data_IF_265506737372
#
_entry.id   IF_265506737372
#
_cell.length_a   1.000
_cell.length_b   1.000
_cell.length_c   1.000
_cell.angle_alpha   90.00
_cell.angle_beta   90.00
_cell.angle_gamma   90.00
#
_symmetry.space_group_name_H-M   'P 1'
#
loop_
_entity.id
_entity.type
_entity.pdbx_description
1 polymer ?
#
# COMPACT_ATOMS: atom_id res chain seq x y z
N UNK A 1 17.57 15.32 -15.80
CA UNK A 1 16.46 15.72 -14.51
C UNK A 1 17.64 15.81 -13.14
N UNK A 2 18.01 17.58 -12.48
CA UNK A 2 18.88 18.30 -12.23
C UNK A 2 18.69 16.70 -10.73
N UNK A 3 20.20 17.02 -9.83
CA UNK A 3 20.26 16.03 -8.94
C UNK A 3 19.44 16.22 -7.87
N UNK A 4 18.82 16.90 -7.63
CA UNK A 4 17.76 17.81 -6.58
C UNK A 4 16.60 17.40 -6.75
N UNK A 5 15.85 17.48 -8.02
CA UNK A 5 14.83 16.56 -8.27
C UNK A 5 14.64 15.01 -8.13
N UNK A 6 15.83 14.46 -8.16
CA UNK A 6 15.98 13.12 -8.42
C UNK A 6 15.53 12.62 -6.58
N UNK A 7 16.99 13.16 -5.99
CA UNK A 7 16.61 12.72 -4.42
C UNK A 7 15.17 13.19 -4.10
N UNK A 8 14.65 14.44 -3.99
CA UNK A 8 13.19 14.65 -3.47
C UNK A 8 12.18 13.61 -4.21
N UNK A 9 12.39 12.67 -5.32
CA UNK A 9 11.79 11.78 -5.58
C UNK A 9 11.94 10.87 -4.66
N UNK A 10 13.05 10.32 -4.63
CA UNK A 10 13.90 9.12 -3.46
C UNK A 10 13.24 9.26 -2.18
N UNK A 11 13.50 10.51 -1.68
CA UNK A 11 12.90 10.98 -0.43
C UNK A 11 11.53 10.58 -0.33
N UNK A 12 10.27 11.21 -1.18
CA UNK A 12 8.96 10.86 -1.25
C UNK A 12 8.56 9.23 -1.47
N UNK A 13 9.74 8.49 -1.91
CA UNK A 13 9.20 7.10 -2.26
C UNK A 13 9.67 6.45 -1.02
N UNK A 14 10.23 6.62 -0.04
CA UNK A 14 10.97 6.20 0.91
C UNK A 14 9.50 6.88 1.80
N UNK A 15 9.13 7.87 2.12
CA UNK A 15 8.74 8.65 2.85
C UNK A 15 7.44 8.11 2.74
N UNK A 16 6.92 8.16 1.82
CA UNK A 16 5.50 7.61 1.19
C UNK A 16 5.36 5.99 1.93
N UNK A 17 6.33 5.30 0.95
CA UNK A 17 6.63 3.91 1.38
C UNK A 17 6.77 3.57 2.97
N UNK A 18 7.05 4.15 4.07
CA UNK A 18 7.08 3.94 5.23
C UNK A 18 5.93 3.95 5.55
N UNK A 19 4.98 5.57 5.60
CA UNK A 19 3.66 5.62 5.93
C UNK A 19 2.81 4.68 6.12
N UNK A 20 2.87 3.82 4.48
CA UNK A 20 1.89 2.75 4.20
C UNK A 20 2.37 1.60 4.84
N UNK A 21 3.83 1.23 4.99
CA UNK A 21 4.59 0.18 5.65
C UNK A 21 3.76 0.14 6.91
N UNK A 22 4.48 1.16 7.61
CA UNK A 22 3.88 1.23 9.14
C UNK A 22 2.20 1.41 9.21
N UNK A 23 1.62 1.94 8.35
CA UNK A 23 0.20 1.70 8.63
C UNK A 23 -0.72 0.34 8.29
N UNK A 24 0.40 -0.84 7.59
CA UNK A 24 0.05 -2.04 7.56
C UNK A 24 0.59 -2.91 8.45
N UNK A 25 2.05 -2.88 9.29
CA UNK A 25 2.55 -3.09 10.31
C UNK A 25 1.68 -3.05 11.65
N UNK A 26 1.05 -1.92 12.21
CA UNK A 26 0.49 -2.01 13.23
C UNK A 26 -0.74 -2.45 12.89
N UNK A 27 -1.58 -2.59 11.72
CA UNK A 27 -3.10 -3.29 11.72
C UNK A 27 -2.29 -5.15 11.51
N UNK A 28 -1.42 -5.73 11.04
CA UNK A 28 -0.87 -6.90 11.25
C UNK A 28 -0.33 -7.31 12.40
N UNK A 29 0.58 -6.79 12.77
CA UNK A 29 1.45 -6.75 14.19
C UNK A 29 1.18 -6.34 15.28
N UNK A 30 -0.04 -5.74 15.25
CA UNK A 30 -1.33 -5.07 16.72
C UNK A 30 -2.46 -5.91 16.95
N UNK A 31 -2.57 -5.15 18.06
CA UNK A 31 -3.92 -5.34 18.53
C UNK A 31 -5.17 -5.54 17.82
N UNK A 32 -5.66 -5.31 16.50
CA UNK A 32 -6.65 -5.75 15.58
C UNK A 32 -6.16 -7.32 15.02
N UNK A 33 -5.32 -8.04 15.39
CA UNK A 33 -4.97 -9.35 14.81
C UNK A 33 -5.84 -10.46 15.41
N UNK A 34 -6.33 -10.18 16.53
CA UNK A 34 -7.07 -11.08 17.93
C UNK A 34 -8.36 -10.56 16.89
N UNK A 35 -9.36 -9.81 16.57
CA UNK A 35 -10.22 -9.35 16.37
C UNK A 35 -10.58 -9.28 15.17
N UNK A 36 -9.86 -10.06 13.87
CA UNK A 36 -10.20 -9.65 12.42
C UNK A 36 -10.98 -11.27 12.32
N UNK A 37 -11.17 -12.45 13.03
CA UNK A 37 -11.67 -13.37 12.61
C UNK A 37 -13.17 -13.29 12.88
N UNK A 38 -13.74 -12.05 14.12
CA UNK A 38 -14.93 -11.90 14.27
C UNK A 38 -15.43 -10.93 12.87
N UNK A 39 -14.32 -9.75 12.48
CA UNK A 39 -14.86 -8.94 11.56
C UNK A 39 -14.95 -9.17 10.52
N UNK A 40 -14.39 -10.43 9.75
CA UNK A 40 -14.52 -11.20 8.62
C UNK A 40 -14.72 -12.29 8.25
N UNK A 41 -15.68 -12.54 8.65
CA UNK A 41 -16.44 -14.47 8.59
C UNK A 41 -16.55 -14.54 7.03
N UNK A 42 -15.88 -14.05 6.08
CA UNK A 42 -16.01 -14.51 4.61
C UNK A 42 -14.65 -14.49 4.28
N UNK A 43 -13.82 -15.00 4.98
CA UNK A 43 -12.41 -15.26 4.45
C UNK A 43 -11.87 -13.76 3.32
N UNK A 44 -12.56 -12.81 3.76
CA UNK A 44 -11.88 -11.76 2.71
C UNK A 44 -9.98 -11.75 3.63
N UNK A 45 -9.14 -11.68 3.02
CA UNK A 45 -7.74 -11.32 3.56
C UNK A 45 -7.53 -9.99 4.02
N UNK A 46 -7.28 -9.85 5.17
CA UNK A 46 -7.42 -8.31 5.51
C UNK A 46 -6.22 -7.53 4.53
N UNK A 47 -5.18 -8.02 4.25
CA UNK A 47 -4.41 -7.22 3.50
C UNK A 47 -4.89 -6.27 2.30
N UNK A 48 -5.96 -7.33 1.61
CA UNK A 48 -6.19 -6.31 0.62
C UNK A 48 -7.24 -5.00 0.96
N UNK A 49 -8.04 -5.14 1.85
CA UNK A 49 -8.94 -4.05 2.19
C UNK A 49 -7.92 -2.92 2.79
N UNK A 50 -7.41 -3.29 3.48
CA UNK A 50 -5.79 -2.24 4.10
C UNK A 50 -4.92 -1.76 2.91
N UNK A 51 -4.47 -2.76 1.95
CA UNK A 51 -3.85 -2.15 0.99
C UNK A 51 -4.42 -1.25 -0.02
N UNK A 52 -5.80 -2.03 0.24
CA UNK A 52 -6.80 -1.19 -0.54
C UNK A 52 -7.21 0.21 -0.20
N UNK A 53 -7.21 0.85 0.49
CA UNK A 53 -7.87 1.70 1.76
C UNK A 53 -5.98 2.74 1.78
N UNK A 54 -6.08 1.91 2.68
CA UNK A 54 -4.40 2.76 3.19
C UNK A 54 -3.50 3.19 2.04
N UNK A 55 -3.51 2.06 1.27
CA UNK A 55 -2.22 2.31 0.16
C UNK A 55 -2.96 2.84 -0.96
N UNK A 56 -4.10 3.07 -1.76
CA UNK A 56 -4.63 3.73 -2.84
C UNK A 56 -4.84 5.52 -2.14
N UNK A 57 -5.08 5.57 -1.18
CA UNK A 57 -5.18 6.89 0.11
C UNK A 57 -3.80 7.29 -0.04
N UNK A 58 -2.38 6.77 0.30
CA UNK A 58 -1.16 6.79 0.31
C UNK A 58 -0.52 7.26 -0.95
N UNK A 59 -0.71 6.16 -2.09
CA UNK A 59 -0.60 6.73 -3.12
C UNK A 59 -1.54 7.46 -4.01
N UNK A 60 -2.29 7.85 -3.80
CA UNK A 60 -3.38 9.08 -4.50
C UNK A 60 -2.97 10.13 -4.13
N UNK A 61 -2.45 10.43 -2.83
CA UNK A 61 -1.58 11.35 -2.16
C UNK A 61 -0.16 11.59 -3.13
N UNK A 62 0.55 11.27 -2.67
CA UNK A 62 2.34 10.98 -3.69
C UNK A 62 1.91 11.55 -4.99
N UNK A 63 0.84 10.99 -5.52
CA UNK A 63 0.15 10.74 -7.45
C UNK A 63 0.08 12.48 -7.55
N UNK A 64 -0.59 12.92 -6.65
CA UNK A 64 -1.33 14.57 -6.90
C UNK A 64 0.21 15.11 -6.43
N UNK A 65 1.06 14.89 -5.24
CA UNK A 65 2.27 15.97 -5.40
C UNK A 65 2.96 15.99 -6.09
N UNK A 66 3.60 14.89 -6.69
CA UNK A 66 4.76 14.66 -7.33
C UNK A 66 4.50 14.19 -9.46
N UNK A 67 3.15 14.00 -9.49
CA UNK A 67 2.92 14.09 -10.58
C UNK A 67 3.20 12.77 -11.32
N UNK A 68 4.14 11.82 -11.05
CA UNK A 68 4.80 10.50 -11.41
C UNK A 68 4.54 9.07 -11.03
N UNK A 69 3.96 8.63 -11.94
CA UNK A 69 3.30 6.79 -11.41
C UNK A 69 4.17 6.12 -11.81
N UNK A 70 5.24 5.77 -12.16
CA UNK A 70 6.34 5.21 -11.90
C UNK A 70 6.57 5.59 -10.30
N UNK A 71 6.71 6.26 -9.87
CA UNK A 71 7.41 6.37 -8.42
C UNK A 71 6.47 5.63 -7.47
N UNK A 72 5.09 5.51 -7.84
CA UNK A 72 4.17 4.59 -6.66
C UNK A 72 4.83 2.95 -7.32
N UNK A 73 5.27 2.29 -7.58
CA UNK A 73 6.18 1.04 -7.33
C UNK A 73 7.32 1.24 -6.83
N UNK A 74 8.15 2.06 -6.66
CA UNK A 74 9.01 2.12 -5.34
C UNK A 74 8.28 2.66 -4.16
N UNK A 75 7.25 3.24 -3.96
CA UNK A 75 6.59 2.92 -2.76
C UNK A 75 6.08 1.74 -2.25
N UNK A 76 5.49 1.29 -3.32
CA UNK A 76 5.08 -0.31 -2.93
C UNK A 76 5.98 -0.84 -2.66
N UNK A 77 7.47 -1.04 -2.90
CA UNK A 77 8.70 -1.88 -3.06
C UNK A 77 9.00 -1.80 -1.12
N UNK A 78 8.83 -0.02 -0.93
CA UNK A 78 9.25 0.01 0.46
C UNK A 78 8.57 -0.56 1.27
N UNK A 79 6.79 0.00 1.06
CA UNK A 79 6.25 -1.06 2.56
C UNK A 79 5.99 -2.24 1.88
N UNK A 80 6.69 -3.32 0.72
CA UNK A 80 6.35 -4.45 1.36
C UNK A 80 7.89 -5.05 2.17
N UNK A 81 9.00 -4.24 2.14
CA UNK A 81 10.31 -4.10 3.15
C UNK A 81 9.83 -4.23 4.22
N UNK A 82 8.95 -3.30 4.48
CA UNK A 82 8.43 -2.60 5.90
C UNK A 82 7.84 -4.01 6.70
N UNK A 83 6.73 -4.81 5.55
CA UNK A 83 6.28 -5.91 6.09
C UNK A 83 7.08 -7.09 5.82
N UNK A 84 8.50 -7.30 5.35
CA UNK A 84 9.40 -8.58 5.52
C UNK A 84 10.24 -7.85 6.85
N UNK A 85 10.36 -6.49 7.28
CA UNK A 85 10.64 -6.37 8.71
C UNK A 85 10.01 -6.60 10.16
N UNK A 86 9.04 -7.03 9.78
CA UNK A 86 8.01 -7.93 11.15
C UNK A 86 8.98 -9.86 10.88
N UNK A 87 9.32 -10.20 10.11
CA UNK A 87 9.37 -11.35 9.76
C UNK A 87 10.53 -11.95 10.74
N UNK A 88 11.37 -11.63 10.90
CA UNK A 88 12.79 -11.71 12.41
C UNK A 88 12.53 -11.45 13.44
N UNK A 89 11.04 -10.73 13.92
CA UNK A 89 10.87 -10.98 15.16
C UNK A 89 9.79 -12.13 15.25
N UNK A 90 9.09 -12.64 13.88
CA UNK A 90 8.49 -13.66 14.48
C UNK A 90 8.82 -15.02 14.49
N UNK A 91 8.59 -15.88 16.22
CA UNK A 91 9.59 -16.76 16.69
C UNK A 91 9.01 -18.34 15.95
N UNK A 92 8.48 -18.26 14.55
CA UNK A 92 8.31 -19.26 14.29
C UNK A 92 8.81 -19.83 12.82
N UNK A 93 9.06 -20.82 12.36
CA UNK A 93 9.59 -21.47 11.17
C UNK A 93 8.99 -20.54 10.05
N UNK A 94 9.54 -20.53 8.77
CA UNK A 94 9.24 -19.82 7.81
C UNK A 94 7.97 -20.54 6.90
N UNK A 95 7.54 -21.80 7.40
CA UNK A 95 6.63 -22.67 6.92
C UNK A 95 5.41 -22.61 7.54
N UNK A 96 5.18 -21.31 8.60
CA UNK A 96 3.88 -21.61 9.88
C UNK A 96 2.91 -20.67 8.99
N UNK A 97 1.57 -20.83 9.96
CA UNK A 97 0.56 -20.16 9.20
C UNK A 97 0.82 -18.47 9.63
N UNK A 98 1.37 -18.14 10.83
CA UNK A 98 1.82 -16.85 10.43
C UNK A 98 2.66 -16.03 9.64
N UNK A 99 3.00 -16.91 9.14
CA UNK A 99 4.11 -16.20 7.95
C UNK A 99 3.43 -15.80 6.88
N UNK A 100 1.91 -16.63 6.35
CA UNK A 100 1.21 -16.11 5.29
C UNK A 100 1.11 -15.14 4.99
N UNK A 101 0.15 -13.83 6.32
CA UNK A 101 -0.04 -13.05 6.15
C UNK A 101 0.69 -11.89 5.79
N UNK A 102 2.48 -12.10 6.18
CA UNK A 102 3.08 -11.14 6.19
C UNK A 102 3.74 -11.27 4.12
N UNK A 103 3.57 -12.23 3.51
CA UNK A 103 3.83 -12.64 2.37
C UNK A 103 2.80 -12.34 1.34
N UNK A 104 1.28 -12.30 2.03
CA UNK A 104 0.43 -11.97 0.91
C UNK A 104 0.17 -10.17 1.43
N UNK A 105 0.76 -9.64 2.43
CA UNK A 105 0.65 -8.31 2.44
C UNK A 105 1.50 -7.38 1.25
N UNK A 106 2.67 -8.19 1.51
CA UNK A 106 4.05 -7.67 0.74
C UNK A 106 3.67 -7.65 -0.98
N UNK A 107 3.24 -8.83 -1.00
CA UNK A 107 2.92 -9.46 -2.43
C UNK A 107 1.30 -8.29 -3.06
N UNK A 108 0.91 -8.00 -2.00
CA UNK A 108 -0.47 -7.15 -2.20
C UNK A 108 -0.29 -5.77 -2.27
N UNK A 109 0.83 -5.32 -1.81
CA UNK A 109 1.31 -4.14 -1.60
C UNK A 109 2.64 -4.13 -3.62
N UNK A 110 2.78 -4.38 -3.27
CA UNK A 110 3.79 -4.65 -4.76
C UNK A 110 2.52 -4.41 -5.64
N UNK A 111 1.33 -5.56 -5.98
CA UNK A 111 0.83 -5.59 -7.22
C UNK A 111 -0.03 -4.75 -6.99
N UNK A 112 -0.74 -4.07 -6.05
CA UNK A 112 -1.14 -2.67 -6.01
C UNK A 112 -0.69 -1.51 -6.38
N UNK A 113 0.98 -1.81 -6.11
CA UNK A 113 1.74 -0.64 -6.65
C UNK A 113 1.52 -0.39 -8.17
N UNK A 114 1.89 -1.26 -8.97
CA UNK A 114 2.27 -1.77 -10.04
C UNK A 114 1.08 -1.42 -11.18
N UNK A 115 0.20 -1.92 -10.21
CA UNK A 115 -1.08 -1.90 -11.14
C UNK A 115 -1.62 -0.39 -10.97
N UNK A 116 -1.82 0.00 -9.71
CA UNK A 116 -1.90 1.33 -9.98
C UNK A 116 -0.81 2.37 -11.00
N UNK A 117 0.18 1.89 -10.64
CA UNK A 117 1.14 2.57 -11.57
C UNK A 117 1.04 2.68 -12.98
N UNK A 118 0.73 1.10 -13.32
CA UNK A 118 0.36 1.44 -14.87
C UNK A 118 -0.75 2.32 -15.11
N UNK A 119 -2.16 1.87 -14.61
CA UNK A 119 -3.42 2.62 -14.77
C UNK A 119 -3.16 3.64 -14.85
N UNK A 120 -2.37 4.42 -13.70
CA UNK A 120 -2.23 5.87 -13.22
C UNK A 120 -1.28 6.43 -14.73
N UNK A 121 -0.70 5.92 -15.09
CA UNK A 121 0.54 6.15 -15.86
C UNK A 121 -0.53 6.30 -17.50
N UNK A 122 -1.14 5.62 -18.12
CA UNK A 122 -2.19 5.81 -18.98
C UNK A 122 -2.82 6.78 -18.70
N UNK A 123 -3.84 7.17 -17.58
CA UNK A 123 -4.93 8.25 -17.18
C UNK A 123 -4.36 9.47 -16.71
N UNK A 124 -2.79 9.96 -17.01
CA UNK A 124 -2.28 10.67 -15.63
C UNK A 124 -3.09 12.45 -16.74
N UNK A 125 -3.27 12.30 -18.10
CA UNK A 125 -3.96 13.56 -18.74
C UNK A 125 -5.40 13.74 -18.14
N UNK A 126 -5.75 12.96 -18.17
CA UNK A 126 -7.39 12.67 -17.56
C UNK A 126 -7.94 13.29 -15.98
N UNK A 127 -6.49 12.52 -15.27
CA UNK A 127 -6.93 12.12 -13.99
C UNK A 127 -6.82 14.31 -13.34
N UNK A 128 -6.04 14.95 -13.90
CA UNK A 128 -6.28 16.31 -13.78
C UNK A 128 -7.43 17.50 -13.24
N UNK A 129 -8.04 16.74 -14.94
CA UNK A 129 -9.56 17.29 -14.74
C UNK A 129 -10.58 17.29 -14.45
N UNK A 130 -10.79 15.50 -14.30
CA UNK A 130 -12.17 15.02 -13.67
C UNK A 130 -11.82 13.89 -12.24
N UNK A 131 -12.67 13.97 -11.33
CA UNK A 131 -12.76 13.04 -10.47
C UNK A 131 -13.32 11.59 -10.63
N UNK A 132 -14.17 11.92 -11.77
CA UNK A 132 -14.86 10.58 -12.10
C UNK A 132 -13.45 9.45 -12.78
N UNK A 133 -12.72 10.44 -13.47
CA UNK A 133 -11.54 8.92 -13.96
C UNK A 133 -11.04 8.84 -12.75
N UNK A 134 -10.60 10.09 -12.02
CA UNK A 134 -9.58 9.23 -10.35
C UNK A 134 -10.37 8.14 -9.59
N UNK A 135 -11.97 7.87 -9.82
CA UNK A 135 -12.74 6.91 -9.42
C UNK A 135 -12.79 5.75 -10.16
N UNK A 136 -12.50 5.75 -11.34
CA UNK A 136 -12.32 4.46 -12.20
C UNK A 136 -10.64 4.15 -12.49
N UNK A 137 -9.42 4.80 -12.20
CA UNK A 137 -8.34 4.80 -11.85
C UNK A 137 -8.29 3.49 -10.66
N UNK A 138 -8.61 4.31 -9.71
CA UNK A 138 -8.75 3.43 -8.47
C UNK A 138 -9.58 2.23 -9.01
N UNK A 139 -10.93 2.24 -9.29
CA UNK A 139 -11.66 0.51 -9.70
C UNK A 139 -10.51 -0.10 -10.12
N UNK A 140 -10.09 0.45 -11.84
CA UNK A 140 -9.44 -0.42 -12.73
C UNK A 140 -7.89 -1.08 -11.77
N UNK A 141 -7.62 0.06 -11.32
CA UNK A 141 -6.43 -0.42 -10.40
C UNK A 141 -6.72 -1.78 -9.65
N UNK A 142 -7.30 -2.04 -8.90
CA UNK A 142 -7.66 -2.71 -7.69
C UNK A 142 -8.17 -4.24 -8.35
N UNK A 143 -8.70 -3.84 -9.32
CA UNK A 143 -9.33 -5.07 -10.47
C UNK A 143 -8.19 -5.72 -10.84
N UNK A 144 -7.13 -5.03 -11.55
CA UNK A 144 -5.95 -5.52 -12.23
C UNK A 144 -5.24 -5.96 -10.93
N UNK A 145 -5.25 -5.49 -10.22
CA UNK A 145 -4.04 -5.68 -8.69
C UNK A 145 -4.69 -6.91 -8.25
N UNK A 146 -6.06 -7.43 -8.13
CA UNK A 146 -6.80 -8.47 -7.45
C UNK A 146 -6.86 -10.08 -8.91
N UNK A 147 -6.34 -9.37 -10.11
CA UNK A 147 -6.48 -10.55 -10.59
C UNK A 147 -4.69 -10.89 -10.64
N UNK A 148 -3.65 -9.82 -10.62
CA UNK A 148 -2.17 -10.36 -10.57
C UNK A 148 -2.34 -10.80 -9.58
N UNK A 149 -2.70 -10.40 -8.12
CA UNK A 149 -2.41 -10.53 -6.66
C UNK A 149 -2.64 -12.46 -6.82
N UNK A 150 -4.33 -13.28 -7.35
CA UNK A 150 -4.46 -14.04 -7.62
C UNK A 150 -4.05 -14.90 -8.70
N UNK A 151 -3.10 -15.12 -9.41
CA UNK A 151 -2.11 -15.03 -10.42
C UNK A 151 -0.96 -15.33 -9.32
N UNK A 152 -0.35 -14.30 -9.25
CA UNK A 152 0.48 -14.70 -7.82
C UNK A 152 0.56 -15.82 -7.02
N UNK A 153 -0.84 -16.06 -6.37
CA UNK A 153 -1.06 -16.73 -5.23
C UNK A 153 -1.46 -18.25 -5.83
N UNK A 154 -1.89 -18.11 -6.74
CA UNK A 154 -2.20 -19.74 -7.53
C UNK A 154 -1.12 -20.12 -8.22
N UNK A 155 -0.54 -19.32 -9.03
CA UNK A 155 0.55 -19.79 -9.90
C UNK A 155 2.32 -19.46 -9.46
N UNK A 156 2.63 -18.91 -8.49
CA UNK A 156 3.14 -18.46 -8.27
C UNK A 156 4.09 -18.98 -6.98
N UNK A 157 4.86 -17.96 -5.67
CA UNK A 157 5.53 -18.68 -4.83
C UNK A 157 5.32 -18.81 -3.61
N UNK A 158 3.52 -18.81 -3.44
CA UNK A 158 2.44 -18.73 -2.07
C UNK A 158 1.53 -19.68 -2.09
N UNK A 159 2.44 -20.65 -3.39
CA UNK A 159 0.99 -21.63 -3.37
C UNK A 159 0.40 -22.98 -2.41
N UNK A 160 1.79 -23.41 -1.54
CA UNK A 160 1.06 -23.73 0.11
C UNK A 160 0.38 -22.81 0.81
N UNK A 161 1.17 -21.57 1.18
CA UNK A 161 0.69 -21.30 2.41
C UNK A 161 -0.62 -20.54 2.20
N UNK A 162 -1.53 -20.27 0.54
CA UNK A 162 -2.54 -19.30 0.29
C UNK A 162 -3.05 -20.62 0.44
N UNK A 163 -3.09 -21.85 -0.10
CA UNK A 163 -3.76 -22.88 0.09
C UNK A 163 -4.69 -23.38 1.01
N UNK A 164 -3.32 -23.54 2.14
CA UNK A 164 -3.54 -23.78 3.96
C UNK A 164 -4.64 -23.05 4.31
N UNK A 165 -4.20 -21.73 3.95
CA UNK A 165 -5.26 -20.51 4.73
C UNK A 165 -6.89 -20.27 4.07
N UNK A 166 -7.20 -21.31 3.35
CA UNK A 166 -7.80 -21.13 2.25
C UNK A 166 -8.27 -19.99 1.01
N UNK A 167 -7.22 -18.93 1.25
CA UNK A 167 -7.48 -18.61 -0.13
C UNK A 167 -7.60 -18.88 -1.39
N UNK A 168 -7.35 -20.22 -1.94
CA UNK A 168 -7.30 -20.83 -2.28
C UNK A 168 -8.77 -21.26 -3.23
N UNK A 169 -9.66 -20.17 -3.06
CA UNK A 169 -11.05 -20.47 -3.46
C UNK A 169 -11.05 -19.98 -5.63
N UNK A 170 -11.98 -21.07 -6.10
CA UNK A 170 -11.91 -20.40 -7.35
C UNK A 170 -11.70 -19.30 -7.95
N UNK A 171 -10.66 -18.89 -8.94
CA UNK A 171 -11.14 -17.03 -9.32
C UNK A 171 -11.80 -16.70 -9.01
N UNK A 172 -13.35 -16.84 -9.68
CA UNK A 172 -14.50 -16.23 -9.44
C UNK A 172 -15.19 -15.86 -8.54
N UNK A 173 -15.28 -16.50 -7.50
CA UNK A 173 -15.55 -16.50 -6.02
C UNK A 173 -14.62 -15.08 -5.22
N UNK A 174 -13.70 -15.38 -5.23
CA UNK A 174 -12.28 -14.38 -4.49
C UNK A 174 -12.80 -13.17 -5.59
N UNK A 175 -13.00 -13.14 -6.57
CA UNK A 175 -12.90 -11.66 -7.47
C UNK A 175 -14.13 -10.92 -7.75
N UNK A 176 -15.33 -12.16 -6.94
CA UNK A 176 -16.92 -11.85 -6.69
C UNK A 176 -16.86 -10.90 -5.81
N UNK A 177 -16.19 -11.30 -4.47
CA UNK A 177 -16.57 -10.46 -3.37
C UNK A 177 -15.60 -10.07 -2.93
N UNK A 178 -13.95 -10.43 -3.26
CA UNK A 178 -13.13 -9.51 -2.79
C UNK A 178 -12.33 -9.01 -3.65
N UNK A 179 -12.61 -9.00 -4.82
CA UNK A 179 -11.54 -8.00 -6.06
C UNK A 179 -12.98 -6.62 -6.03
N UNK A 180 -14.47 -7.17 -5.55
CA UNK A 180 -15.61 -6.09 -5.30
C UNK A 180 -15.46 -5.23 -4.76
N UNK A 181 -15.11 -5.57 -3.16
CA UNK A 181 -14.91 -4.63 -1.96
C UNK A 181 -13.85 -3.92 -2.44
N UNK A 182 -12.67 -4.61 -3.04
CA UNK A 182 -11.37 -3.88 -3.11
C UNK A 182 -11.33 -2.83 -3.76
N UNK A 183 -12.18 -2.91 -5.07
CA UNK A 183 -12.49 -2.34 -6.24
C UNK A 183 -13.21 -0.77 -5.72
N UNK A 184 -14.39 -1.30 -4.59
CA UNK A 184 -14.99 0.17 -4.25
C UNK A 184 -13.94 0.84 -3.32
N UNK A 185 -13.57 -0.17 -2.19
CA UNK A 185 -12.37 0.77 -1.32
C UNK A 185 -11.67 1.74 -1.62
N UNK A 186 -10.83 1.05 -3.26
CA UNK A 186 -10.18 1.69 -3.73
C UNK A 186 -10.62 2.81 -4.45
N UNK A 187 -11.60 2.93 -5.20
CA UNK A 187 -12.56 3.87 -6.09
C UNK A 187 -13.07 5.42 -4.76
N UNK A 188 -12.81 4.59 -3.73
CA UNK A 188 -13.40 6.20 -2.75
C UNK A 188 -11.90 6.41 -2.27
N UNK A 189 -11.15 5.45 -1.92
CA UNK A 189 -10.29 6.02 -1.34
C UNK A 189 -9.10 6.84 -2.07
N UNK A 190 -8.48 6.54 -3.10
CA UNK A 190 -7.99 6.90 -4.01
C UNK A 190 -8.24 8.52 -4.33
N UNK A 191 -10.01 8.91 -5.01
CA UNK A 191 -10.05 10.31 -4.80
C UNK A 191 -9.58 11.58 -3.64
N UNK A 192 -10.03 10.33 -2.69
CA UNK A 192 -9.64 11.28 -0.92
C UNK A 192 -8.60 11.50 -0.53
N UNK A 193 -7.05 10.66 -1.46
CA UNK A 193 -5.72 10.85 -1.38
C UNK A 193 -5.69 11.87 -2.29
N UNK A 194 -5.87 12.19 -3.59
CA UNK A 194 -6.00 12.50 -4.59
C UNK A 194 -5.80 14.42 -4.05
N UNK A 195 -6.97 14.11 -3.87
CA UNK A 195 -7.94 15.52 -2.96
C UNK A 195 -7.07 16.20 -1.86
N UNK A 196 -6.66 15.33 -0.77
CA UNK A 196 -5.25 15.38 0.38
C UNK A 196 -4.43 15.69 -0.15
N UNK A 197 -3.75 15.16 -1.10
CA UNK A 197 -2.38 15.45 -1.74
C UNK A 197 -2.90 16.68 -1.86
N UNK A 198 -2.82 16.92 -3.03
CA UNK A 198 -3.92 18.39 -4.13
C UNK A 198 -4.10 19.62 -2.90
N UNK A 199 -4.28 19.10 -1.84
CA UNK A 199 -4.58 20.21 -0.31
C UNK A 199 -3.27 20.50 0.55
N UNK A 200 -2.57 19.38 0.23
CA UNK A 200 -0.93 18.82 0.77
C UNK A 200 -0.59 19.97 0.19
N UNK A 201 0.02 20.02 -1.31
CA UNK A 201 1.02 20.35 -2.44
C UNK A 201 0.08 22.03 -2.18
N UNK A 202 -0.57 22.84 -2.38
CA UNK A 202 -1.31 24.07 -2.53
C UNK A 202 -0.75 24.81 -0.68
N UNK A 203 -0.73 24.21 0.36
CA UNK A 203 -0.54 24.67 1.56
C UNK A 203 1.29 24.64 2.06
N UNK A 204 1.67 23.21 1.34
CA UNK A 204 3.01 23.38 1.40
C UNK A 204 4.09 23.85 0.74
N UNK A 205 3.73 24.17 -0.76
CA UNK A 205 4.69 24.73 -1.72
C UNK A 205 5.28 25.67 -1.73
N UNK A 206 4.89 26.55 -1.01
CA UNK A 206 5.63 27.91 -0.57
C UNK A 206 6.16 27.78 0.51
N UNK A 207 6.27 27.14 1.28
CA UNK A 207 7.32 26.42 2.47
C UNK A 207 8.53 25.58 1.95
N UNK A 208 8.02 24.85 0.84
CA UNK A 208 9.17 23.92 0.90
C UNK A 208 9.93 24.40 -0.45
N UNK A 209 9.51 25.71 -1.13
CA UNK A 209 10.45 26.25 -1.56
C UNK A 209 11.48 27.22 -1.38
N UNK A 210 10.66 27.72 -0.13
CA UNK A 210 11.24 28.84 0.97
C UNK A 210 12.37 28.20 1.75
N UNK A 211 12.16 26.68 2.59
CA UNK A 211 13.33 25.91 2.83
C UNK A 211 13.25 24.78 2.60
N UNK A 212 14.27 23.99 1.83
CA UNK A 212 14.48 22.47 1.35
C UNK A 212 15.06 21.34 2.36
N UNK A 213 15.66 22.53 3.74
CA UNK A 213 16.08 21.75 4.41
C UNK A 213 15.00 20.93 5.85
N UNK A 214 13.76 21.64 5.48
CA UNK A 214 12.63 21.52 6.17
C UNK A 214 12.01 20.47 6.05
N UNK A 215 11.79 19.80 4.18
CA UNK A 215 11.33 18.51 3.70
C UNK A 215 12.39 17.35 4.41
N UNK A 216 13.82 17.90 4.23
CA UNK A 216 14.59 16.76 4.85
C UNK A 216 14.41 16.13 6.49
N UNK A 217 14.40 17.06 7.03
CA UNK A 217 14.00 16.87 8.65
C UNK A 217 12.73 16.05 8.82
N UNK A 218 11.05 16.58 8.40
CA UNK A 218 10.23 16.29 7.96
C UNK A 218 10.34 15.01 7.52
N UNK A 219 10.93 14.59 6.64
CA UNK A 219 11.02 13.08 5.80
C UNK A 219 11.73 11.93 6.97
N UNK A 220 12.87 12.77 7.46
CA UNK A 220 13.63 11.71 8.45
C UNK A 220 13.39 11.69 9.83
N UNK A 221 12.39 12.48 10.20
CA UNK A 221 11.27 12.28 11.41
C UNK A 221 10.29 11.16 11.13
N UNK A 222 9.74 11.29 10.19
CA UNK A 222 8.75 10.38 10.20
C UNK A 222 8.99 8.71 9.41
N UNK A 223 9.97 8.92 9.04
CA UNK A 223 10.74 7.53 8.80
C UNK A 223 11.07 7.09 10.09
N UNK A 224 11.98 7.73 10.77
CA UNK A 224 12.42 7.13 12.46
C UNK A 224 11.40 7.25 13.37
N UNK A 225 10.33 7.82 13.24
CA UNK A 225 9.07 7.36 14.05
C UNK A 225 8.13 6.64 13.37
N UNK A 226 7.75 6.04 11.86
CA UNK A 226 7.36 5.12 11.45
C UNK A 226 8.54 3.75 11.76
N UNK A 227 9.44 3.41 11.85
CA UNK A 227 10.56 2.57 11.80
C UNK A 227 10.49 2.26 13.42
N UNK A 228 10.79 3.34 14.46
CA UNK A 228 10.71 3.00 15.75
C UNK A 228 9.52 2.75 16.48
N UNK A 229 8.34 3.68 15.83
CA UNK A 229 6.71 2.47 16.26
C UNK A 229 6.52 1.54 15.73
N UNK A 230 6.98 1.37 14.48
CA UNK A 230 6.92 0.37 14.15
C UNK A 230 7.16 -0.91 15.09
N UNK A 231 8.97 -1.25 15.02
CA UNK A 231 9.57 -1.87 15.77
C UNK A 231 8.93 -2.28 17.25
N UNK A 232 8.38 -1.07 17.80
CA UNK A 232 8.21 -0.92 19.34
C UNK A 232 6.61 -1.75 19.68
N UNK A 233 5.75 -1.57 18.03
CA UNK A 233 4.33 -1.89 18.14
C UNK A 233 4.83 -3.58 17.30
N UNK A 234 5.57 -3.77 17.05
CA UNK A 234 6.08 -5.53 16.88
C UNK A 234 6.84 -5.99 18.11
N UNK A 235 7.17 -5.26 18.91
CA UNK A 235 7.80 -5.65 19.93
C UNK A 235 6.46 -6.02 20.98
N UNK A 236 6.00 -5.06 21.41
CA UNK A 236 4.35 -4.97 22.20
C UNK A 236 3.49 -5.98 21.95
N UNK A 237 3.18 -6.27 20.75
CA UNK A 237 1.75 -6.90 19.78
C UNK A 237 2.51 -8.54 19.72
N UNK A 238 3.61 -9.27 20.05
CA UNK A 238 4.15 -10.35 20.91
C UNK A 238 3.59 -10.65 22.06
#
# INVERSE_FOLDING_TARGET
MKKEEVFRIFLGIVTFGCIWGFLEAITFGGLLHSHWGDLFPYHLCPCFIMAATFGSFVMGSALAIYKKPAMLIGIGLVAAVFCWLGVPFLPTSVRSAHYGPVISSATAAIMGSISLALVAGFSMKRLEGNILTCIGVGALSALLASILFILSTAYGLDKPICADLGYARPLPDFLAIGGVVWMLAAAISLPLGYLTGMKLQSRFAPVFTRRPSFNYITSTVTIIFCCGVGMVAFMIGL
#
